data_IF_319250959494
#
_entry.id   IF_319250959494
#
_cell.length_a   1.000
_cell.length_b   1.000
_cell.length_c   1.000
_cell.angle_alpha   90.00
_cell.angle_beta   90.00
_cell.angle_gamma   90.00
#
_symmetry.space_group_name_H-M   'P 1'
#
loop_
_entity.id
_entity.type
_entity.pdbx_description
1 polymer ?
#
# COMPACT_ATOMS: atom_id res chain seq x y z
N UNK A 1 -16.05 -13.02 -3.39
CA UNK A 1 -16.14 -11.14 -3.73
C UNK A 1 -15.60 -11.02 -4.64
N UNK A 2 -16.26 -9.90 -5.46
CA UNK A 2 -15.03 -9.32 -6.75
C UNK A 2 -13.99 -8.64 -6.42
N UNK A 3 -13.03 -9.13 -6.97
CA UNK A 3 -11.93 -8.71 -6.73
C UNK A 3 -11.41 -7.27 -7.41
N UNK A 4 -11.45 -5.97 -7.27
CA UNK A 4 -11.39 -5.06 -7.93
C UNK A 4 -10.30 -4.58 -8.40
N UNK A 5 -9.30 -4.55 -9.72
CA UNK A 5 -8.36 -4.39 -10.09
C UNK A 5 -7.72 -2.87 -9.65
N UNK A 6 -7.03 -2.73 -8.78
CA UNK A 6 -6.84 -1.50 -7.63
C UNK A 6 -6.39 -0.43 -8.73
N UNK A 7 -6.34 -0.70 -9.82
CA UNK A 7 -5.91 0.92 -10.57
C UNK A 7 -7.21 1.49 -11.20
N UNK A 8 -7.82 0.33 -12.01
CA UNK A 8 -8.49 0.96 -12.82
C UNK A 8 -10.10 0.52 -12.65
N UNK A 9 -10.25 -0.25 -11.15
CA UNK A 9 -11.71 -0.07 -10.30
C UNK A 9 -12.54 -1.31 -11.60
N UNK A 10 -12.05 -1.97 -12.33
CA UNK A 10 -12.48 -2.94 -12.75
C UNK A 10 -12.53 -4.48 -11.74
N UNK A 11 -13.56 -5.19 -12.20
CA UNK A 11 -13.63 -6.50 -11.45
C UNK A 11 -12.77 -7.64 -12.15
N UNK A 12 -11.70 -7.86 -11.36
CA UNK A 12 -10.76 -9.15 -11.95
C UNK A 12 -10.62 -10.16 -11.25
N UNK A 13 -10.52 -11.27 -11.73
CA UNK A 13 -10.36 -12.82 -10.69
C UNK A 13 -9.26 -12.56 -10.13
N UNK A 14 -9.65 -13.57 -8.35
CA UNK A 14 -8.73 -13.86 -7.98
C UNK A 14 -6.99 -14.06 -8.58
N UNK A 15 -7.14 -14.80 -9.37
CA UNK A 15 -5.95 -15.09 -10.31
C UNK A 15 -5.67 -14.01 -11.17
N UNK A 16 -6.09 -13.23 -11.50
CA UNK A 16 -5.19 -12.07 -12.17
C UNK A 16 -5.12 -10.75 -11.03
N UNK A 17 -5.38 -10.92 -9.83
CA UNK A 17 -5.24 -10.04 -9.18
C UNK A 17 -3.94 -10.34 -8.52
N UNK A 18 -3.40 -11.48 -8.19
CA UNK A 18 -2.02 -11.97 -7.78
C UNK A 18 -1.19 -12.27 -8.94
N UNK A 19 -1.68 -12.13 -9.95
CA UNK A 19 -0.32 -11.74 -10.86
C UNK A 19 -0.54 -10.84 -11.29
N UNK A 20 -0.93 -9.74 -10.84
CA UNK A 20 -0.44 -8.41 -11.31
C UNK A 20 0.15 -7.99 -10.15
N UNK A 21 -0.43 -8.09 -8.73
CA UNK A 21 0.65 -7.77 -7.41
C UNK A 21 2.29 -8.65 -7.71
N UNK A 22 2.55 -9.93 -8.58
CA UNK A 22 3.61 -10.41 -8.67
C UNK A 22 4.54 -9.82 -9.68
N UNK A 23 3.87 -9.74 -10.66
CA UNK A 23 4.62 -8.96 -11.90
C UNK A 23 4.90 -7.43 -11.12
N UNK A 24 4.20 -6.70 -10.85
CA UNK A 24 4.32 -5.64 -10.04
C UNK A 24 5.08 -5.51 -9.32
N UNK A 25 5.57 -6.50 -8.53
CA UNK A 25 6.31 -6.59 -7.17
C UNK A 25 7.97 -6.42 -7.81
N UNK A 26 8.11 -6.46 -9.11
CA UNK A 26 9.60 -6.15 -9.47
C UNK A 26 10.14 -4.82 -9.59
N UNK A 27 8.90 -3.66 -9.71
CA UNK A 27 8.42 -2.41 -10.03
C UNK A 27 8.07 -1.74 -8.76
N UNK A 28 7.79 -2.09 -7.55
CA UNK A 28 7.39 -1.74 -6.58
C UNK A 28 8.38 -0.89 -5.78
N UNK A 29 8.17 0.62 -5.43
CA UNK A 29 8.70 1.22 -5.01
C UNK A 29 7.94 2.18 -4.04
N UNK A 30 8.41 2.60 -2.70
CA UNK A 30 8.10 2.96 -1.76
C UNK A 30 8.85 4.06 -1.41
N UNK A 31 9.27 5.02 -2.42
CA UNK A 31 10.13 6.35 -2.06
C UNK A 31 8.91 7.42 -1.82
N UNK A 32 7.74 6.86 -3.12
CA UNK A 32 6.54 7.80 -2.98
C UNK A 32 6.27 7.97 -1.49
N UNK A 33 6.23 7.22 -0.53
CA UNK A 33 6.13 6.95 0.80
C UNK A 33 6.62 8.46 1.99
N UNK A 34 7.94 8.55 1.10
CA UNK A 34 8.87 8.77 1.87
C UNK A 34 9.25 8.63 3.41
N UNK A 35 8.95 9.32 4.49
CA UNK A 35 9.33 9.33 5.71
C UNK A 35 7.82 8.69 6.64
N UNK A 36 6.37 8.62 5.73
CA UNK A 36 5.14 8.39 6.33
C UNK A 36 5.34 7.31 7.26
N UNK A 37 5.80 5.86 6.39
CA UNK A 37 5.67 4.89 7.63
C UNK A 37 6.71 5.45 8.64
N UNK A 38 7.36 5.31 8.72
CA UNK A 38 8.08 5.75 10.43
C UNK A 38 7.04 6.79 10.71
N UNK A 39 7.06 7.50 10.66
CA UNK A 39 5.91 8.67 11.10
C UNK A 39 4.86 7.88 11.72
N UNK A 40 4.10 7.42 10.98
CA UNK A 40 2.94 6.75 11.59
C UNK A 40 3.29 5.51 12.67
N UNK A 41 4.09 4.61 12.53
CA UNK A 41 4.46 3.95 13.30
C UNK A 41 5.08 4.72 14.67
N UNK A 42 5.56 5.73 14.80
CA UNK A 42 5.53 6.60 15.81
C UNK A 42 4.38 7.14 16.33
N UNK A 43 3.73 7.28 16.15
CA UNK A 43 2.49 8.08 16.06
C UNK A 43 1.57 6.78 16.74
N UNK A 44 1.85 5.43 16.00
CA UNK A 44 0.82 4.54 16.80
C UNK A 44 1.32 3.44 18.24
N UNK A 45 2.89 4.15 18.54
CA UNK A 45 3.31 3.84 19.89
C UNK A 45 3.13 4.84 21.02
N UNK A 46 3.12 6.08 20.30
CA UNK A 46 3.14 7.36 21.17
C UNK A 46 1.47 7.46 21.89
N UNK A 47 0.65 6.87 21.12
CA UNK A 47 -0.83 6.22 21.53
C UNK A 47 -1.03 5.11 21.94
N UNK A 48 0.06 4.23 22.13
CA UNK A 48 -0.73 3.23 23.01
C UNK A 48 -1.31 2.00 21.84
N UNK A 49 -1.34 2.23 20.68
CA UNK A 49 -1.61 1.30 19.99
C UNK A 49 -0.94 0.75 19.48
N UNK A 50 0.64 0.31 19.61
CA UNK A 50 1.42 -0.48 19.75
C UNK A 50 2.30 -0.52 20.70
N UNK A 51 2.71 -1.51 21.61
CA UNK A 51 3.92 -1.83 22.35
C UNK A 51 4.78 -2.45 21.90
N UNK A 52 6.19 -2.27 22.56
CA UNK A 52 7.28 -3.49 22.43
C UNK A 52 6.59 -4.95 22.32
N UNK A 53 5.88 -4.78 23.51
CA UNK A 53 5.41 -6.77 23.28
C UNK A 53 5.05 -7.06 22.35
N UNK A 54 4.18 -6.46 21.37
CA UNK A 54 3.14 -6.90 20.78
C UNK A 54 3.68 -7.71 19.36
N UNK A 55 2.88 -8.82 19.37
CA UNK A 55 3.14 -9.33 18.41
C UNK A 55 1.74 -8.67 17.10
N UNK A 56 2.37 -8.59 16.25
CA UNK A 56 1.74 -7.39 14.78
C UNK A 56 1.23 -8.45 14.01
N UNK A 57 0.20 -8.62 13.33
CA UNK A 57 -0.32 -9.02 12.07
C UNK A 57 -0.47 -7.95 11.19
N UNK A 58 0.34 -7.72 9.77
CA UNK A 58 0.04 -6.97 8.72
C UNK A 58 -0.19 -7.55 7.88
N UNK A 59 -1.53 -7.19 7.19
CA UNK A 59 -2.28 -7.87 6.11
C UNK A 59 -2.09 -7.01 4.85
N UNK A 60 -1.54 -7.38 3.56
CA UNK A 60 -0.92 -7.20 2.61
C UNK A 60 0.36 -6.07 2.81
N UNK A 61 1.53 -7.03 3.44
CA UNK A 61 2.69 -6.75 3.99
C UNK A 61 3.34 -6.03 2.78
N UNK A 62 2.71 -6.68 1.42
CA UNK A 62 3.48 -6.39 0.15
C UNK A 62 5.51 -6.09 0.66
N UNK A 63 6.35 -6.00 0.03
CA UNK A 63 7.52 -5.96 0.00
C UNK A 63 8.19 -5.38 1.25
N UNK A 64 7.66 -5.08 2.22
CA UNK A 64 7.44 -5.02 3.66
C UNK A 64 8.29 -3.44 4.29
N UNK A 65 7.30 -2.07 3.86
CA UNK A 65 7.59 -0.99 3.54
C UNK A 65 7.13 -0.47 5.09
N UNK A 66 6.06 -1.07 5.61
CA UNK A 66 5.84 -1.17 7.55
C UNK A 66 6.37 -2.29 8.10
N UNK A 67 6.40 -3.55 7.59
CA UNK A 67 7.38 -4.48 8.60
C UNK A 67 8.16 -4.21 9.05
N UNK A 68 9.51 -3.66 7.92
CA UNK A 68 10.41 -3.58 8.11
C UNK A 68 10.89 -2.02 8.69
N UNK A 69 9.95 -1.56 9.21
CA UNK A 69 9.79 -0.24 10.22
C UNK A 69 9.67 -1.06 11.67
N UNK A 70 8.30 -1.44 11.47
CA UNK A 70 7.70 -2.49 12.69
C UNK A 70 8.62 -3.15 13.53
N UNK A 71 9.34 -4.26 12.36
CA UNK A 71 9.66 -5.39 13.10
C UNK A 71 11.54 -5.19 14.51
N UNK A 72 11.82 -4.14 14.33
CA UNK A 72 13.02 -3.34 15.18
C UNK A 72 12.64 -3.16 16.54
N UNK A 73 10.89 -3.13 16.69
CA UNK A 73 10.26 -2.26 17.51
C UNK A 73 8.96 -2.69 18.38
N UNK A 74 8.70 -4.17 17.92
CA UNK A 74 7.53 -5.20 18.37
C UNK A 74 8.24 -6.67 18.77
N UNK A 75 7.93 -7.23 19.76
CA UNK A 75 8.40 -8.79 19.49
C UNK A 75 8.32 -9.73 18.44
N UNK A 76 7.05 -9.43 17.66
CA UNK A 76 7.35 -9.95 15.95
C UNK A 76 6.28 -9.68 15.01
N UNK A 77 6.91 -9.63 13.39
CA UNK A 77 5.96 -9.41 12.87
C UNK A 77 5.41 -10.21 11.98
N UNK A 78 3.93 -11.24 11.72
CA UNK A 78 3.39 -11.75 10.95
C UNK A 78 3.27 -10.92 9.78
N UNK A 79 3.58 -11.06 8.31
CA UNK A 79 3.47 -10.26 7.24
C UNK A 79 2.99 -11.21 6.49
N UNK A 80 1.44 -11.14 6.32
CA UNK A 80 0.47 -11.75 5.31
C UNK A 80 0.53 -11.15 4.11
N UNK A 81 0.82 -11.82 3.03
CA UNK A 81 0.46 -11.17 1.57
C UNK A 81 -0.17 -12.73 0.74
N UNK A 82 -0.96 -12.05 -0.28
CA UNK A 82 -1.46 -13.30 -1.63
C UNK A 82 0.13 -13.56 -2.09
N UNK A 83 0.81 -12.32 -2.67
CA UNK A 83 2.09 -12.25 -3.49
C UNK A 83 3.47 -13.23 -3.06
N UNK A 84 4.24 -14.75 -3.15
CA UNK A 84 5.36 -14.97 -3.16
C UNK A 84 5.85 -14.28 -3.45
N UNK A 85 6.37 -13.53 -4.59
CA UNK A 85 7.26 -12.74 -5.25
C UNK A 85 7.54 -11.20 -4.54
N UNK A 86 6.33 -10.75 -3.59
CA UNK A 86 6.36 -9.64 -2.51
C UNK A 86 7.22 -10.17 -0.92
N UNK A 87 6.33 -11.13 -0.90
CA UNK A 87 7.42 -11.96 0.42
C UNK A 87 8.31 -12.17 0.39
N UNK A 88 9.35 -12.39 -0.62
CA UNK A 88 10.83 -13.14 -0.82
C UNK A 88 11.37 -11.52 -1.31
N UNK A 89 11.02 -10.43 -1.87
CA UNK A 89 11.75 -9.01 -1.46
C UNK A 89 11.53 -9.19 -0.02
N UNK A 90 10.52 -8.96 0.26
CA UNK A 90 10.25 -8.43 2.19
C UNK A 90 11.48 -9.36 2.80
N UNK A 91 11.48 -10.51 2.55
CA UNK A 91 13.13 -11.10 3.02
C UNK A 91 13.73 -10.97 3.04
N UNK A 92 14.14 -10.87 1.52
CA UNK A 92 15.39 -10.48 1.42
C UNK A 92 15.86 -9.05 1.87
N UNK A 93 15.30 -7.92 2.09
CA UNK A 93 15.10 -6.95 2.44
C UNK A 93 15.56 -6.86 4.07
N UNK A 94 14.81 -7.86 5.12
CA UNK A 94 15.10 -8.22 6.32
C UNK A 94 16.13 -8.67 6.50
N UNK A 95 16.71 -9.97 5.35
CA UNK A 95 18.12 -10.71 6.14
C UNK A 95 19.45 -9.43 5.87
N UNK A 96 19.49 -8.17 4.60
CA UNK A 96 19.50 -7.48 4.70
C UNK A 96 20.43 -6.38 5.34
N UNK A 97 18.54 -6.59 6.38
CA UNK A 97 18.82 -5.46 7.65
C UNK A 97 18.97 -6.38 9.31
N UNK A 98 19.57 -7.65 9.16
CA UNK A 98 19.59 -8.34 10.06
C UNK A 98 18.57 -8.67 10.83
N UNK A 99 17.24 -8.40 10.34
CA UNK A 99 15.87 -8.41 10.99
C UNK A 99 15.29 -9.38 10.85
N UNK A 100 15.05 -10.36 12.12
CA UNK A 100 14.99 -12.06 12.61
C UNK A 100 13.54 -12.29 13.25
N UNK A 101 12.40 -10.94 13.43
CA UNK A 101 11.45 -11.52 14.00
C UNK A 101 10.04 -11.18 12.79
N UNK A 102 9.70 -11.12 11.65
CA UNK A 102 9.97 -11.11 10.67
C UNK A 102 9.15 -13.05 10.40
N UNK A 103 7.36 -13.07 9.94
CA UNK A 103 7.23 -14.29 9.86
C UNK A 103 6.53 -14.08 8.42
N UNK A 104 6.90 -14.63 7.24
CA UNK A 104 6.24 -14.00 6.11
C UNK A 104 4.94 -15.43 6.11
N UNK A 105 3.85 -14.74 5.66
CA UNK A 105 2.47 -15.79 5.47
C UNK A 105 2.38 -15.66 4.21
N UNK A 106 2.07 -16.28 3.37
CA UNK A 106 1.30 -16.45 2.03
C UNK A 106 -0.02 -17.27 1.94
N UNK A 107 -0.88 -16.22 1.90
CA UNK A 107 -2.34 -16.15 2.39
C UNK A 107 -3.27 -15.07 1.70
N UNK A 108 -4.41 -15.87 1.13
CA UNK A 108 -5.64 -14.61 1.11
C UNK A 108 -6.28 -14.60 2.20
N UNK A 109 -5.98 -13.01 2.67
CA UNK A 109 -6.95 -12.30 3.73
C UNK A 109 -8.17 -13.00 3.62
N UNK A 110 -8.49 -12.71 2.58
CA UNK A 110 -10.23 -13.16 2.47
C UNK A 110 -10.80 -14.88 3.11
N UNK A 111 -9.66 -14.72 3.29
CA UNK A 111 -9.54 -17.10 3.65
C UNK A 111 -8.85 -17.40 4.65
N UNK A 112 -7.87 -15.92 4.77
CA UNK A 112 -7.20 -16.60 6.06
C UNK A 112 -7.58 -16.35 7.63
N UNK A 113 -7.30 -17.81 8.10
CA UNK A 113 -7.77 -18.38 9.66
C UNK A 113 -6.66 -18.38 10.37
N UNK A 114 -6.93 -17.75 11.22
CA UNK A 114 -5.37 -18.59 12.57
C UNK A 114 -5.94 -18.36 13.81
N UNK A 115 -5.33 -19.04 14.74
CA UNK A 115 -6.02 -19.14 16.32
C UNK A 115 -5.41 -18.54 16.92
N UNK A 116 -4.11 -17.64 16.46
CA UNK A 116 -3.35 -16.59 17.07
C UNK A 116 -4.00 -15.36 17.71
N UNK A 117 -3.86 -14.37 18.71
CA UNK A 117 -4.36 -13.35 18.65
C UNK A 117 -3.04 -12.44 18.99
N UNK A 118 -3.37 -11.12 18.70
CA UNK A 118 -2.32 -10.06 17.73
C UNK A 118 -2.63 -8.91 18.63
N UNK A 119 -1.77 -8.05 19.51
CA UNK A 119 -1.78 -7.36 20.18
C UNK A 119 -2.13 -6.27 19.48
N UNK A 120 -1.53 -6.41 17.79
CA UNK A 120 -2.23 -5.07 16.74
C UNK A 120 -2.25 -6.00 15.36
N UNK A 121 -3.12 -5.57 14.72
CA UNK A 121 -3.66 -5.60 13.51
C UNK A 121 -3.99 -4.37 12.62
N UNK A 122 -2.60 -4.58 11.61
CA UNK A 122 -2.77 -3.66 10.94
C UNK A 122 -2.52 -3.78 9.00
N UNK A 123 -3.48 -2.93 8.30
CA UNK A 123 -3.46 -3.30 7.20
C UNK A 123 -3.07 -1.77 6.39
N UNK A 124 -1.80 -2.09 5.40
CA UNK A 124 -0.97 -0.96 4.65
C UNK A 124 -1.69 -0.90 3.71
N UNK A 125 -2.05 -0.11 2.77
CA UNK A 125 -2.17 0.08 0.85
C UNK A 125 -2.91 -0.97 1.00
N UNK A 126 -4.02 -1.85 1.50
CA UNK A 126 -4.14 -3.16 1.30
C UNK A 126 -5.40 -2.93 0.66
N UNK A 127 -5.80 -3.49 -0.49
CA UNK A 127 -7.55 -3.19 -1.27
C UNK A 127 -8.34 -4.35 -0.24
N UNK A 128 -9.28 -3.87 -0.19
CA UNK A 128 -10.27 -4.30 0.65
C UNK A 128 -10.04 -4.18 1.85
N UNK A 129 -9.41 -4.06 2.60
CA UNK A 129 -8.86 -4.17 4.10
C UNK A 129 -9.85 -3.26 4.40
N UNK A 130 -10.40 -2.63 4.30
CA UNK A 130 -11.62 -1.26 4.84
C UNK A 130 -12.83 -1.86 4.41
N UNK A 131 -13.36 -3.23 4.23
CA UNK A 131 -14.97 -3.95 4.37
C UNK A 131 -15.17 -3.82 5.38
N UNK A 132 -16.89 -4.68 5.65
CA UNK A 132 -16.90 -5.05 6.65
C UNK A 132 -16.59 -6.37 7.40
N UNK A 133 -16.37 -6.77 6.41
CA UNK A 133 -15.91 -8.67 6.65
C UNK A 133 -14.13 -8.53 7.02
N UNK A 134 -13.55 -7.18 6.72
CA UNK A 134 -12.43 -7.31 6.69
C UNK A 134 -11.66 -7.04 8.14
N UNK A 135 -12.80 -5.89 8.27
CA UNK A 135 -12.33 -5.08 9.61
C UNK A 135 -13.01 -5.66 10.88
N UNK A 136 -13.92 -6.88 10.63
CA UNK A 136 -14.50 -7.45 11.59
C UNK A 136 -13.81 -8.76 12.09
N UNK A 137 -12.75 -9.32 10.62
CA UNK A 137 -11.79 -10.31 10.93
C UNK A 137 -10.67 -9.84 11.39
N UNK A 138 -10.17 -8.60 11.53
CA UNK A 138 -9.06 -8.11 12.43
C UNK A 138 -9.51 -7.80 13.52
N UNK A 139 -10.78 -7.23 13.95
CA UNK A 139 -10.84 -7.51 15.74
C UNK A 139 -11.21 -8.41 16.22
N UNK A 140 -11.42 -9.99 15.22
CA UNK A 140 -11.35 -11.26 15.65
C UNK A 140 -9.93 -11.77 15.65
N UNK A 141 -9.01 -10.71 15.51
CA UNK A 141 -7.43 -11.41 15.48
C UNK A 141 -6.87 -10.87 16.30
N UNK A 142 -7.64 -8.99 16.64
CA UNK A 142 -6.75 -8.17 17.57
C UNK A 142 -7.10 -8.69 19.13
N UNK A 143 -6.62 -8.44 19.77
CA UNK A 143 -7.32 -8.52 21.35
C UNK A 143 -6.40 -6.14 21.77
N UNK A 144 -5.70 -5.99 21.10
CA UNK A 144 -5.49 -4.68 21.43
C UNK A 144 -5.42 -3.53 20.43
N UNK A 145 -5.51 -3.53 19.35
CA UNK A 145 -5.72 -2.29 18.34
C UNK A 145 -5.92 -2.89 16.79
N UNK A 146 -6.54 -2.25 16.19
CA UNK A 146 -6.82 -2.47 14.72
C UNK A 146 -6.75 -1.14 14.02
N UNK A 147 -5.66 -0.84 12.88
CA UNK A 147 -5.18 0.10 12.07
C UNK A 147 -5.37 -0.11 10.58
N UNK A 148 -5.86 1.07 9.95
CA UNK A 148 -6.05 0.99 8.66
C UNK A 148 -5.09 2.08 8.51
N UNK A 149 -4.17 1.99 7.22
CA UNK A 149 -3.58 3.07 6.34
C UNK A 149 -4.26 3.21 4.76
N UNK A 150 -4.28 4.29 3.98
CA UNK A 150 -4.65 4.16 2.52
C UNK A 150 -4.20 5.94 2.13
N UNK A 151 -3.80 5.98 0.76
CA UNK A 151 -3.80 7.13 0.20
C UNK A 151 -5.07 8.08 0.58
N UNK A 152 -5.12 9.59 0.62
CA UNK A 152 -5.93 10.23 0.60
C UNK A 152 -6.09 10.91 -0.81
N UNK A 153 -4.89 11.79 -1.09
CA UNK A 153 -4.46 12.15 -2.31
C UNK A 153 -2.81 12.14 -2.96
N UNK A 154 -2.97 12.17 -4.14
CA UNK A 154 -1.85 12.54 -4.40
C UNK A 154 -2.32 14.09 -4.87
N UNK A 155 -1.18 15.03 -4.88
CA UNK A 155 -1.18 16.45 -5.35
C UNK A 155 0.24 16.71 -6.32
N UNK A 156 0.16 16.46 -7.33
CA UNK A 156 1.58 17.02 -8.24
C UNK A 156 1.36 16.06 -9.90
N UNK A 157 2.73 15.78 -10.00
CA UNK A 157 2.03 14.90 -11.21
C UNK A 157 2.22 13.64 -11.39
N UNK A 158 0.91 13.56 -11.37
CA UNK A 158 0.34 12.05 -11.61
C UNK A 158 0.72 11.63 -13.15
N UNK A 159 1.64 10.97 -13.33
CA UNK A 159 1.92 10.45 -14.98
C UNK A 159 0.62 9.19 -15.51
N UNK A 160 -0.03 8.80 -14.45
CA UNK A 160 -0.42 7.58 -14.89
C UNK A 160 -2.07 8.19 -15.41
N UNK A 161 -2.40 9.46 -14.21
CA UNK A 161 -3.46 10.09 -14.65
C UNK A 161 -3.71 11.05 -16.04
N UNK A 162 -2.01 11.38 -16.25
CA UNK A 162 -1.75 11.79 -17.96
C UNK A 162 -1.93 10.96 -18.73
N UNK A 163 -1.36 9.79 -18.68
CA UNK A 163 -1.19 8.65 -20.13
C UNK A 163 -2.75 8.14 -20.22
N UNK A 164 -3.65 8.11 -18.61
CA UNK A 164 -5.23 7.53 -19.03
C UNK A 164 -5.78 8.46 -19.96
N UNK A 165 -5.43 9.79 -19.60
CA UNK A 165 -6.14 11.23 -20.45
C UNK A 165 -6.02 10.93 -21.70
N UNK A 166 -4.63 10.49 -21.82
CA UNK A 166 -4.00 10.61 -23.13
C UNK A 166 -4.74 9.77 -24.04
N UNK A 167 -5.27 8.41 -23.43
CA UNK A 167 -5.74 7.31 -23.86
C UNK A 167 -7.22 8.09 -24.04
N UNK A 168 -7.88 8.71 -23.94
CA UNK A 168 -9.49 9.30 -23.89
C UNK A 168 -9.97 8.01 -22.67
N UNK A 169 -9.33 8.09 -21.75
CA UNK A 169 -10.09 7.09 -20.80
C UNK A 169 -9.72 8.02 -19.41
N UNK A 170 -11.07 8.16 -18.06
CA UNK A 170 -10.66 8.49 -17.07
C UNK A 170 -10.02 7.53 -16.19
N UNK A 171 -8.82 7.61 -15.11
CA UNK A 171 -7.99 7.01 -14.42
C UNK A 171 -9.29 7.04 -13.55
N UNK A 172 -9.69 5.70 -13.34
CA UNK A 172 -10.70 6.22 -12.20
C UNK A 172 -10.44 5.22 -10.95
N UNK A 173 -8.80 5.63 -10.36
CA UNK A 173 -8.06 5.65 -9.22
C UNK A 173 -8.73 6.54 -7.82
N UNK A 174 -10.31 6.78 -7.83
CA UNK A 174 -10.64 7.42 -6.42
C UNK A 174 -10.38 7.11 -5.45
N UNK A 175 -9.52 8.01 -4.59
CA UNK A 175 -9.56 7.09 -2.70
C UNK A 175 -10.42 7.47 -2.52
N UNK A 176 -11.87 7.05 -2.86
CA UNK A 176 -13.10 7.52 -2.07
C UNK A 176 -13.45 6.54 -0.92
N UNK A 177 -12.50 5.44 -1.22
CA UNK A 177 -12.93 4.20 -0.05
C UNK A 177 -12.54 4.91 1.72
N UNK A 178 -11.85 5.51 1.56
CA UNK A 178 -11.05 5.56 3.36
C UNK A 178 -11.97 6.91 4.05
N UNK A 179 -12.73 7.90 3.34
CA UNK A 179 -14.09 8.22 4.56
C UNK A 179 -15.04 7.76 4.46
N UNK A 180 -15.72 7.23 3.73
CA UNK A 180 -16.62 5.76 3.76
C UNK A 180 -16.25 4.89 4.43
N UNK A 181 -15.24 4.01 5.02
CA UNK A 181 -14.55 3.49 6.39
C UNK A 181 -14.63 4.39 7.25
N UNK A 182 -14.15 5.22 7.60
CA UNK A 182 -14.51 5.94 8.62
C UNK A 182 -15.55 6.27 9.74
N UNK A 183 -16.76 6.71 8.56
CA UNK A 183 -17.82 7.19 8.63
C UNK A 183 -18.86 6.01 9.65
N UNK A 184 -18.26 4.98 8.87
CA UNK A 184 -19.01 3.49 8.88
C UNK A 184 -18.81 3.34 10.44
N UNK A 185 -17.47 3.07 10.61
CA UNK A 185 -16.80 2.63 11.83
C UNK A 185 -17.26 3.37 12.79
N UNK A 186 -17.27 5.07 12.99
CA UNK A 186 -17.61 5.51 13.98
C UNK A 186 -19.24 5.69 14.49
N UNK A 187 -19.84 5.26 13.21
CA UNK A 187 -21.61 4.94 13.03
C UNK A 187 -22.07 3.39 13.31
N UNK A 188 -21.02 2.97 13.94
CA UNK A 188 -21.21 1.29 14.08
C UNK A 188 -20.80 1.39 15.75
N UNK A 189 -20.52 2.53 16.42
CA UNK A 189 -19.81 2.84 17.83
C UNK A 189 -18.33 2.82 18.16
N UNK A 190 -17.57 2.70 17.11
CA UNK A 190 -16.46 2.73 17.26
C UNK A 190 -15.15 4.09 17.72
N UNK A 191 -14.45 3.88 18.65
CA UNK A 191 -13.85 5.53 18.89
C UNK A 191 -12.75 4.95 17.95
N UNK A 192 -13.25 6.10 17.02
CA UNK A 192 -11.91 5.74 15.60
C UNK A 192 -11.23 7.46 15.84
N UNK A 193 -10.02 6.90 16.01
CA UNK A 193 -8.88 8.02 15.83
C UNK A 193 -8.33 8.05 14.04
N UNK A 194 -8.65 9.54 13.40
CA UNK A 194 -8.07 9.52 12.39
C UNK A 194 -7.10 10.70 12.44
N UNK A 195 -6.19 10.38 11.58
CA UNK A 195 -4.89 11.19 11.40
C UNK A 195 -4.34 11.38 10.05
N UNK A 196 -3.98 12.41 9.35
CA UNK A 196 -2.81 12.70 7.83
C UNK A 196 -1.53 13.18 7.62
N UNK A 197 -1.38 12.30 7.25
CA UNK A 197 0.33 12.38 7.17
C UNK A 197 0.71 12.91 5.42
N UNK A 198 1.62 14.09 5.43
CA UNK A 198 2.21 14.83 3.99
C UNK A 198 3.07 14.34 4.01
N UNK A 199 4.23 13.98 3.00
CA UNK A 199 5.08 13.84 2.58
C UNK A 199 5.23 14.99 1.38
N UNK A 200 6.48 15.74 1.31
CA UNK A 200 6.65 16.35 -0.20
C UNK A 200 7.50 15.24 -0.61
N UNK A 201 8.00 15.38 -2.09
CA UNK A 201 8.70 14.04 -3.12
C UNK A 201 9.56 15.13 -3.81
N UNK A 202 10.27 15.23 -3.91
CA UNK A 202 11.10 15.67 -5.37
C UNK A 202 12.22 14.53 -5.70
N UNK A 203 12.51 14.58 -6.78
CA UNK A 203 13.08 13.23 -7.60
C UNK A 203 13.71 13.89 -9.03
N UNK A 204 15.20 13.51 -9.32
CA UNK A 204 15.45 13.69 -10.42
C UNK A 204 15.44 12.44 -10.86
N UNK A 205 14.34 12.53 -11.81
CA UNK A 205 14.24 10.58 -12.55
C UNK A 205 14.54 10.69 -14.13
N UNK A 206 15.15 9.72 -14.69
CA UNK A 206 15.45 9.90 -16.09
C UNK A 206 14.21 9.06 -16.66
N UNK A 207 13.87 10.05 -18.26
CA UNK A 207 12.93 9.86 -18.64
C UNK A 207 12.48 8.08 -19.19
N UNK A 208 13.31 7.66 -19.51
CA UNK A 208 13.55 5.93 -19.84
C UNK A 208 13.20 5.02 -18.36
N UNK A 209 13.60 5.41 -17.23
CA UNK A 209 13.13 5.03 -16.11
C UNK A 209 11.55 4.86 -15.91
N UNK A 210 10.96 6.38 -15.86
CA UNK A 210 9.35 6.31 -16.23
C UNK A 210 8.67 5.65 -17.15
N UNK A 211 9.31 5.86 -18.46
CA UNK A 211 8.55 4.92 -19.81
C UNK A 211 8.99 3.54 -19.31
N UNK A 212 9.69 2.97 -18.45
CA UNK A 212 9.66 1.50 -18.70
C UNK A 212 9.08 1.12 -16.75
N UNK A 213 8.76 1.96 -15.92
CA UNK A 213 7.62 1.84 -15.00
C UNK A 213 6.29 1.77 -15.26
N UNK A 214 6.35 3.00 -16.29
CA UNK A 214 4.48 3.06 -17.13
C UNK A 214 4.04 1.54 -18.11
N UNK A 215 5.19 1.24 -18.68
CA UNK A 215 5.15 0.53 -20.11
C UNK A 215 4.70 -0.95 -18.91
N UNK A 216 5.61 -1.49 -17.72
CA UNK A 216 5.30 -2.16 -17.08
C UNK A 216 4.13 -2.54 -16.40
N UNK A 217 3.73 -1.02 -15.53
CA UNK A 217 2.50 -1.27 -15.02
C UNK A 217 1.11 -1.11 -15.97
N UNK A 218 1.17 -0.62 -17.24
CA UNK A 218 0.41 -1.28 -18.24
C UNK A 218 -0.20 -2.45 -18.52
N UNK A 219 1.56 -3.28 -18.77
CA UNK A 219 1.22 -4.54 -18.55
C UNK A 219 0.38 -5.70 -18.01
N UNK A 220 1.02 -4.86 -16.53
CA UNK A 220 0.85 -5.42 -15.35
C UNK A 220 -1.31 -5.13 -15.15
N UNK A 221 -1.54 -4.31 -15.64
CA UNK A 221 -2.91 -3.75 -15.87
C UNK A 221 -3.77 -5.29 -16.74
N UNK A 222 -2.49 -5.99 -16.90
CA UNK A 222 -3.14 -6.71 -18.30
C UNK A 222 -3.56 -5.90 -19.70
N UNK A 223 -3.00 -4.48 -20.07
CA UNK A 223 -3.08 -3.82 -21.05
C UNK A 223 -1.71 -3.90 -22.04
N UNK A 224 -2.14 -4.51 -23.05
CA UNK A 224 -0.95 -5.27 -23.70
C UNK A 224 -0.50 -4.11 -24.71
N UNK A 225 -1.18 -2.61 -24.70
CA UNK A 225 -0.65 -1.79 -25.70
C UNK A 225 0.68 -0.66 -24.60
N UNK A 226 1.38 -0.59 -25.96
CA UNK A 226 2.67 0.19 -25.46
C UNK A 226 2.67 1.53 -25.53
N UNK A 227 2.53 1.97 -24.65
CA UNK A 227 2.76 3.48 -24.26
C UNK A 227 3.76 4.54 -24.19
N UNK A 228 4.63 3.66 -24.66
CA UNK A 228 6.11 4.58 -24.04
C UNK A 228 5.98 5.50 -25.02
N UNK A 229 5.37 5.70 -26.30
CA UNK A 229 6.02 7.18 -27.46
C UNK A 229 4.82 8.22 -26.25
N UNK A 230 3.38 8.17 -25.75
CA UNK A 230 2.77 8.38 -25.02
C UNK A 230 3.19 9.10 -24.01
N UNK A 231 4.15 8.17 -23.11
CA UNK A 231 4.93 8.61 -21.97
C UNK A 231 6.14 9.77 -21.88
N UNK A 232 6.95 9.00 -23.17
CA UNK A 232 7.95 10.26 -23.32
C UNK A 232 7.29 12.02 -24.09
N UNK A 233 5.93 11.96 -24.78
CA UNK A 233 5.25 12.92 -25.29
C UNK A 233 5.00 14.05 -24.19
N UNK A 234 4.36 13.38 -23.40
CA UNK A 234 4.55 14.15 -21.76
C UNK A 234 5.30 14.50 -21.38
N UNK A 235 6.66 14.20 -20.90
CA UNK A 235 7.54 14.11 -20.44
C UNK A 235 8.94 15.01 -20.34
N UNK A 236 8.66 14.60 -22.52
CA UNK A 236 10.00 15.67 -22.88
C UNK A 236 9.54 16.97 -22.55
N UNK A 237 8.50 17.54 -23.11
CA UNK A 237 8.77 19.05 -22.21
C UNK A 237 9.35 19.55 -21.28
N UNK A 238 9.24 18.99 -20.38
CA UNK A 238 9.60 19.45 -19.17
C UNK A 238 11.22 18.69 -18.50
N UNK A 239 11.90 17.61 -19.17
CA UNK A 239 12.81 17.22 -18.92
C UNK A 239 14.23 17.92 -19.30
N UNK A 240 15.17 17.85 -18.46
CA UNK A 240 16.54 18.74 -18.58
C UNK A 240 17.23 17.76 -19.18
N UNK A 241 17.93 17.54 -20.12
CA UNK A 241 19.12 16.55 -20.73
C UNK A 241 18.37 14.81 -20.45
N UNK A 242 17.55 14.14 -20.56
CA UNK A 242 16.29 13.04 -20.52
C UNK A 242 16.56 13.27 -18.46
N UNK A 243 16.50 13.99 -18.10
CA UNK A 243 16.03 13.86 -16.29
C UNK A 243 14.56 15.14 -16.03
N UNK A 244 13.41 13.82 -15.59
CA UNK A 244 12.61 15.19 -15.17
C UNK A 244 12.68 15.54 -13.91
N UNK A 245 12.28 16.56 -13.38
CA UNK A 245 12.43 16.68 -11.91
C UNK A 245 10.98 16.54 -11.30
N UNK A 246 10.80 16.43 -10.72
CA UNK A 246 9.21 15.07 -10.87
C UNK A 246 9.25 15.80 -8.99
N UNK A 247 8.04 16.34 -9.11
CA UNK A 247 7.64 17.03 -7.43
C UNK A 247 6.08 16.22 -6.73
N UNK A 248 5.66 15.92 -5.66
CA UNK A 248 4.66 15.91 -5.47
C UNK A 248 4.75 15.69 -4.13
N UNK A 249 3.33 15.96 -3.89
CA UNK A 249 2.87 16.42 -2.27
C UNK A 249 2.08 15.01 -1.92
N UNK A 250 2.58 13.92 -0.77
CA UNK A 250 1.13 12.54 -0.79
C UNK A 250 0.76 12.63 0.46
N UNK A 251 -0.14 12.35 0.23
CA UNK A 251 -1.32 12.45 1.54
C UNK A 251 -1.28 10.72 1.70
N UNK A 252 -1.21 10.49 3.33
CA UNK A 252 -2.03 9.15 3.52
C UNK A 252 -2.87 9.27 4.85
N UNK A 253 -3.98 8.55 4.90
CA UNK A 253 -4.89 8.59 6.22
C UNK A 253 -4.78 7.79 7.02
N UNK A 254 -4.34 7.66 8.37
CA UNK A 254 -3.70 6.58 9.21
C UNK A 254 -5.29 6.47 9.81
N UNK A 255 -6.28 5.53 10.00
CA UNK A 255 -7.23 5.15 10.88
C UNK A 255 -6.91 4.01 12.02
N UNK A 256 -7.38 4.65 13.61
CA UNK A 256 -7.12 3.73 14.13
C UNK A 256 -7.92 3.39 15.07
N UNK A 257 -8.20 2.17 15.80
CA UNK A 257 -9.12 2.62 17.13
C UNK A 257 -8.69 1.28 18.17
N UNK A 258 -8.84 0.92 19.34
CA UNK A 258 -9.25 -0.04 20.54
C UNK A 258 -10.56 -1.06 20.00
N UNK A 259 -9.65 -2.21 20.22
CA UNK A 259 -10.66 -3.23 20.00
C UNK A 259 -11.00 -3.95 21.09
#
# INVERSE_FOLDING_TARGET
MSNTHPFVGEKISYEKGLQFWDDFSEHYSNRQQGDIPCRIIDRLFETGMLTEDCNVLEIGSGPGTYSLELAPRVRSVRCLDSSPRMLMRLMSKASESGIGNIVPVEADWNSYEDGSEYGCCIATLCPGSGSRESVARMEKLSNGSCVLVSWTCNHGDDLNAQVWKALGKDYGYGFRGSTEVQDRLSSEGRDVKVELFQTDIEMDIPVEELVAKEVSSFKAYGNNMDVSDIVRSILEPDADDGIVHFRATNEMKLIYWAV
#
